data_IF_216294170085
#
_entry.id   IF_216294170085
#
_cell.length_a   1.000
_cell.length_b   1.000
_cell.length_c   1.000
_cell.angle_alpha   90.00
_cell.angle_beta   90.00
_cell.angle_gamma   90.00
#
_symmetry.space_group_name_H-M   'P 1'
#
loop_
_entity.id
_entity.type
_entity.pdbx_description
1 polymer ?
#
# COMPACT_ATOMS: atom_id res chain seq x y z
N UNK A 1 25.07 16.10 22.36
CA UNK A 1 25.23 14.97 20.90
C UNK A 1 26.21 15.37 19.86
N UNK A 2 26.71 14.76 19.31
CA UNK A 2 27.88 15.38 18.10
C UNK A 2 27.96 14.37 17.29
N UNK A 3 27.56 14.71 15.88
CA UNK A 3 27.49 14.22 14.59
C UNK A 3 28.42 14.88 13.13
N UNK A 4 28.91 13.46 12.75
CA UNK A 4 29.51 13.91 11.77
C UNK A 4 29.43 13.00 10.12
N UNK A 5 29.20 13.39 9.52
CA UNK A 5 29.92 12.76 8.11
C UNK A 5 30.17 11.79 7.65
N UNK A 6 30.01 10.49 7.71
CA UNK A 6 31.19 9.83 7.98
C UNK A 6 31.03 8.16 6.44
N UNK A 7 32.22 8.62 5.61
CA UNK A 7 32.30 7.81 4.78
C UNK A 7 33.52 6.40 4.73
N UNK A 8 33.40 5.45 4.22
CA UNK A 8 34.48 4.12 3.70
C UNK A 8 33.83 3.33 2.70
N UNK A 9 34.66 2.19 2.45
CA UNK A 9 35.04 1.44 1.38
C UNK A 9 33.56 0.58 1.24
N UNK A 10 33.16 0.65 2.60
CA UNK A 10 31.86 -0.23 3.18
C UNK A 10 30.18 0.53 2.85
N UNK A 11 30.67 1.70 3.29
CA UNK A 11 29.54 2.86 3.57
C UNK A 11 29.56 4.43 2.98
N UNK A 12 28.89 4.81 1.71
CA UNK A 12 29.25 5.47 0.89
C UNK A 12 27.85 6.61 1.67
N UNK A 13 27.12 6.36 2.24
CA UNK A 13 26.52 7.92 2.68
C UNK A 13 26.22 7.73 4.15
N UNK A 14 27.38 7.44 4.65
CA UNK A 14 27.13 7.19 6.24
C UNK A 14 27.42 8.16 7.09
N UNK A 15 26.34 8.89 8.36
CA UNK A 15 26.32 9.43 9.88
C UNK A 15 26.79 8.34 10.58
N UNK A 16 27.71 9.34 11.57
CA UNK A 16 28.40 8.62 12.90
C UNK A 16 27.95 10.08 13.78
N UNK A 17 27.18 9.24 14.94
CA UNK A 17 26.93 10.09 16.10
C UNK A 17 27.44 9.63 17.11
N UNK A 18 27.33 10.27 18.07
CA UNK A 18 27.68 9.86 19.71
C UNK A 18 25.92 10.09 20.60
N UNK A 19 25.94 8.68 20.81
CA UNK A 19 24.70 8.78 22.05
C UNK A 19 24.77 9.41 22.92
N UNK A 20 23.65 9.46 24.01
CA UNK A 20 24.00 10.40 25.57
C UNK A 20 24.47 9.23 26.44
N UNK A 21 24.60 8.12 26.22
CA UNK A 21 25.69 6.94 27.07
C UNK A 21 27.00 6.85 26.19
N UNK A 22 27.72 7.87 25.45
CA UNK A 22 28.67 7.97 24.99
C UNK A 22 28.82 6.91 23.74
N UNK A 23 28.07 5.92 23.23
CA UNK A 23 28.14 4.92 22.16
C UNK A 23 28.24 5.44 21.23
N UNK A 24 29.09 5.24 20.25
CA UNK A 24 29.48 5.83 18.90
C UNK A 24 28.39 4.77 18.22
N UNK A 25 27.97 5.44 17.21
CA UNK A 25 26.85 4.78 16.22
C UNK A 25 27.67 4.89 14.45
N UNK A 26 27.82 4.36 13.93
CA UNK A 26 27.59 4.01 12.67
C UNK A 26 26.14 3.90 11.61
N UNK A 27 25.36 5.26 11.07
CA UNK A 27 23.93 4.90 10.15
C UNK A 27 23.90 5.57 9.19
N UNK A 28 23.24 4.74 7.96
CA UNK A 28 23.22 5.00 6.69
C UNK A 28 21.59 5.56 6.95
N UNK A 29 21.27 6.95 5.87
CA UNK A 29 20.15 6.71 5.88
C UNK A 29 19.18 6.04 4.75
N UNK A 30 18.13 5.01 5.02
CA UNK A 30 17.69 4.31 3.78
C UNK A 30 17.16 5.46 2.86
N UNK A 31 17.61 4.83 1.29
CA UNK A 31 18.09 5.33 0.29
C UNK A 31 15.73 5.03 -0.39
N UNK A 32 14.92 4.06 0.16
CA UNK A 32 13.82 4.37 -0.12
C UNK A 32 12.95 5.20 0.15
N UNK A 33 13.77 6.11 1.19
CA UNK A 33 12.51 7.51 1.97
C UNK A 33 12.70 8.88 1.27
N UNK A 34 11.93 9.67 0.73
CA UNK A 34 11.78 10.62 0.18
C UNK A 34 12.20 11.51 1.61
N UNK A 35 13.69 12.73 1.73
CA UNK A 35 13.68 13.42 2.96
C UNK A 35 13.29 15.04 1.89
N UNK A 36 12.72 15.34 1.25
CA UNK A 36 12.37 16.34 0.82
C UNK A 36 11.33 17.40 1.70
N UNK A 37 10.81 16.22 1.68
CA UNK A 37 8.99 16.75 2.66
C UNK A 37 9.50 16.95 3.84
N UNK A 38 8.95 17.86 5.28
CA UNK A 38 8.60 18.28 6.46
C UNK A 38 9.10 16.71 7.45
N UNK A 39 8.52 15.70 6.63
CA UNK A 39 8.74 14.56 7.28
C UNK A 39 9.27 13.14 6.21
N UNK A 40 10.19 12.23 6.79
CA UNK A 40 10.76 11.31 5.82
C UNK A 40 9.34 10.53 5.24
N UNK A 41 9.03 10.36 4.11
CA UNK A 41 8.17 10.23 3.74
C UNK A 41 8.60 8.30 2.64
N UNK A 42 7.70 7.05 2.75
CA UNK A 42 7.77 6.18 2.07
C UNK A 42 6.97 6.20 1.02
N UNK A 43 6.80 5.73 -0.54
CA UNK A 43 5.89 5.57 -1.40
C UNK A 43 5.46 4.14 -1.50
N UNK A 44 4.63 3.76 -1.31
CA UNK A 44 4.13 1.97 -1.46
C UNK A 44 3.22 2.00 -2.70
N UNK A 45 3.01 1.16 -3.70
CA UNK A 45 2.54 1.25 -5.16
C UNK A 45 1.08 -0.16 -4.40
N UNK A 46 0.00 0.32 -4.59
CA UNK A 46 -1.03 -0.99 -4.10
C UNK A 46 -1.62 -1.30 -5.30
N UNK A 47 -1.35 -0.52 -6.71
CA UNK A 47 -1.95 -0.77 -7.67
C UNK A 47 -3.49 -0.33 -8.04
N UNK A 48 -4.06 -0.05 -6.76
CA UNK A 48 -5.26 0.37 -6.69
C UNK A 48 -6.07 1.64 -5.86
N UNK A 49 -7.15 1.95 -5.99
CA UNK A 49 -7.49 3.06 -5.46
C UNK A 49 -7.55 2.87 -3.71
N UNK A 50 -7.19 3.21 -2.96
CA UNK A 50 -7.70 3.49 -1.24
C UNK A 50 -8.19 3.96 -0.98
N UNK A 51 -9.75 3.69 -0.29
CA UNK A 51 -10.50 4.12 0.90
C UNK A 51 -10.29 4.58 2.15
N UNK A 52 -9.67 3.24 2.71
CA UNK A 52 -9.36 3.77 3.76
C UNK A 52 -8.23 2.64 4.79
N UNK A 53 -7.79 2.84 5.69
CA UNK A 53 -6.43 2.63 6.63
C UNK A 53 -6.60 2.10 7.33
N UNK A 54 -6.09 1.10 8.50
CA UNK A 54 -6.24 0.68 9.41
C UNK A 54 -4.78 -0.06 10.08
N UNK A 55 -4.42 0.58 11.21
CA UNK A 55 -3.31 -0.47 11.77
C UNK A 55 -4.07 -1.66 12.85
N UNK A 56 -3.10 -2.52 13.05
CA UNK A 56 -3.74 -3.84 13.78
C UNK A 56 -2.53 -3.91 14.57
N UNK A 57 -2.83 -3.32 15.73
CA UNK A 57 -1.46 -3.48 16.67
C UNK A 57 -1.07 -5.12 17.07
N UNK A 58 -2.53 -5.86 17.27
CA UNK A 58 -1.62 -7.08 17.90
C UNK A 58 -1.26 -7.92 17.03
N UNK A 59 -1.11 -7.64 15.19
CA UNK A 59 -0.77 -8.39 14.27
C UNK A 59 0.31 -7.77 13.61
N UNK A 60 0.87 -6.45 14.06
CA UNK A 60 1.58 -5.79 13.23
C UNK A 60 1.32 -5.45 12.19
N UNK A 61 0.06 -5.52 11.69
CA UNK A 61 -0.18 -5.21 9.92
C UNK A 61 -1.17 -4.31 9.84
N UNK A 62 -1.10 -3.46 8.81
CA UNK A 62 -1.73 -2.69 7.90
C UNK A 62 -2.96 -2.95 7.19
N UNK A 63 -4.29 -3.05 7.41
CA UNK A 63 -5.07 -3.00 6.81
C UNK A 63 -5.73 -1.93 5.88
N UNK A 64 -5.57 -2.61 4.38
CA UNK A 64 -6.40 -2.06 3.48
C UNK A 64 -7.40 -2.16 2.95
N UNK A 65 -8.56 -1.18 2.94
CA UNK A 65 -9.82 -0.91 2.32
C UNK A 65 -9.93 -0.89 0.64
N UNK A 66 -9.60 -1.19 -0.36
CA UNK A 66 -9.11 -1.42 -1.58
C UNK A 66 -10.46 -0.95 -2.66
N UNK A 67 -10.79 0.10 -3.74
CA UNK A 67 -11.41 -0.15 -4.68
C UNK A 67 -11.17 -0.43 -6.23
N UNK A 68 -11.56 -1.01 -7.31
CA UNK A 68 -11.00 -1.04 -8.83
C UNK A 68 -12.75 -0.58 -9.19
N UNK A 69 -12.93 0.02 -10.14
CA UNK A 69 -13.54 0.38 -11.04
C UNK A 69 -14.13 -0.96 -12.23
N UNK A 70 -14.96 -1.92 -12.29
CA UNK A 70 -14.97 -2.85 -13.47
C UNK A 70 -16.48 -1.94 -14.13
N UNK A 71 -16.67 -2.39 -15.52
CA UNK A 71 -17.52 -2.47 -15.85
C UNK A 71 -19.11 -2.97 -15.25
N UNK A 72 -20.25 -2.37 -14.93
CA UNK A 72 -21.23 -3.26 -14.41
C UNK A 72 -22.08 -4.01 -15.43
N UNK A 73 -22.17 -5.05 -14.95
CA UNK A 73 -23.21 -6.33 -15.13
C UNK A 73 -24.32 -6.52 -15.16
N UNK A 74 -25.23 -6.17 -15.79
CA UNK A 74 -27.11 -5.37 -15.53
C UNK A 74 -27.38 -7.27 -15.52
N UNK A 75 -26.97 -8.41 -14.61
CA UNK A 75 -27.49 -9.75 -14.59
C UNK A 75 -28.73 -9.51 -13.23
N UNK A 76 -29.52 -10.33 -13.48
CA UNK A 76 -30.49 -10.62 -12.57
C UNK A 76 -30.14 -11.65 -11.79
N UNK A 77 -30.91 -12.37 -10.85
CA UNK A 77 -30.52 -13.15 -9.71
C UNK A 77 -30.85 -14.87 -10.18
N UNK A 78 -30.87 -15.04 -11.61
CA UNK A 78 -30.80 -16.21 -12.99
C UNK A 78 -29.44 -16.01 -13.28
N UNK A 79 -28.32 -15.26 -13.70
CA UNK A 79 -27.73 -14.65 -14.18
C UNK A 79 -28.11 -14.27 -16.23
N UNK A 80 -29.52 -13.84 -16.21
CA UNK A 80 -29.43 -13.67 -17.28
C UNK A 80 -29.67 -11.66 -17.32
N UNK A 81 -29.38 -11.34 -18.34
CA UNK A 81 -29.50 -9.58 -18.83
C UNK A 81 -30.41 -9.43 -18.65
N UNK A 82 -31.37 -8.37 -17.70
CA UNK A 82 -32.36 -7.64 -17.31
C UNK A 82 -32.61 -7.43 -18.74
N UNK A 83 -34.38 -7.41 -18.41
CA UNK A 83 -35.06 -6.60 -20.00
C UNK A 83 -35.00 -5.46 -19.29
N UNK A 84 -34.73 -4.85 -20.90
CA UNK A 84 -34.74 -3.33 -20.90
C UNK A 84 -33.11 -3.15 -21.59
N UNK A 85 -32.21 -3.82 -21.43
CA UNK A 85 -30.84 -3.63 -21.85
C UNK A 85 -30.54 -3.27 -23.53
N UNK A 86 -30.44 -2.02 -24.10
CA UNK A 86 -30.42 -1.87 -25.14
C UNK A 86 -29.23 -2.48 -25.42
N UNK A 87 -29.47 -3.28 -26.50
CA UNK A 87 -27.92 -4.12 -27.26
C UNK A 87 -26.53 -3.21 -27.52
N UNK A 88 -26.97 -2.00 -28.04
CA UNK A 88 -26.25 -1.02 -28.75
C UNK A 88 -25.44 -0.12 -27.63
N UNK A 89 -26.07 -0.03 -26.52
CA UNK A 89 -25.25 0.36 -25.57
C UNK A 89 -24.06 -0.39 -24.59
N UNK A 90 -24.12 -1.33 -25.12
CA UNK A 90 -22.92 -2.62 -24.38
C UNK A 90 -21.26 -1.99 -24.82
N UNK A 91 -21.58 -1.08 -25.20
CA UNK A 91 -19.75 -0.23 -26.14
C UNK A 91 -19.40 0.81 -24.36
N UNK A 92 -20.43 0.99 -23.93
CA UNK A 92 -20.38 1.93 -22.77
C UNK A 92 -21.36 0.96 -21.58
N UNK A 93 -20.66 0.14 -20.87
CA UNK A 93 -21.14 0.03 -19.62
C UNK A 93 -21.07 0.76 -18.53
N UNK A 94 -21.95 0.79 -17.79
CA UNK A 94 -22.49 1.35 -16.53
C UNK A 94 -21.35 1.22 -15.94
N UNK A 95 -20.49 2.41 -14.48
CA UNK A 95 -18.95 2.01 -13.99
C UNK A 95 -20.05 1.06 -12.56
N UNK A 96 -19.25 0.18 -12.25
CA UNK A 96 -19.24 -0.13 -10.66
C UNK A 96 -17.99 -0.42 -10.48
N UNK A 97 -17.93 -0.50 -8.66
CA UNK A 97 -16.97 -0.56 -7.87
C UNK A 97 -16.61 -1.82 -6.95
N UNK A 98 -15.56 -2.12 -7.38
CA UNK A 98 -15.45 -3.98 -6.81
C UNK A 98 -14.56 -3.53 -5.40
N UNK A 99 -15.06 -3.80 -4.20
CA UNK A 99 -14.20 -3.69 -3.04
C UNK A 99 -13.55 -4.93 -2.85
N UNK A 100 -12.13 -4.57 -1.92
CA UNK A 100 -11.10 -5.78 -1.41
C UNK A 100 -10.76 -5.61 -0.11
N UNK A 101 -10.12 -5.91 0.82
CA UNK A 101 -9.92 -5.49 1.56
C UNK A 101 -8.18 -6.60 1.92
N UNK A 102 -7.10 -5.59 1.27
CA UNK A 102 -6.20 -6.20 1.47
C UNK A 102 -5.18 -6.10 2.68
N UNK A 103 -4.28 -7.14 2.86
CA UNK A 103 -3.49 -6.91 4.33
C UNK A 103 -1.66 -6.87 3.93
N UNK A 104 -1.57 -5.48 4.74
CA UNK A 104 -0.08 -5.30 4.81
C UNK A 104 1.20 -5.34 5.39
N UNK A 105 2.35 -6.39 5.46
CA UNK A 105 3.11 -6.11 6.69
C UNK A 105 3.99 -4.74 6.39
N UNK A 106 4.20 -3.94 7.28
CA UNK A 106 4.85 -2.90 7.51
C UNK A 106 6.40 -3.45 7.08
N UNK A 107 6.56 -4.30 8.05
CA UNK A 107 8.38 -4.99 7.41
C UNK A 107 8.71 -5.23 6.13
N UNK A 108 7.82 -5.74 5.38
CA UNK A 108 7.75 -6.20 4.14
C UNK A 108 7.44 -4.96 2.92
N UNK A 109 8.21 -4.69 1.85
CA UNK A 109 7.61 -3.63 1.32
C UNK A 109 6.86 -4.58 0.40
N UNK A 110 6.40 -3.48 -0.51
CA UNK A 110 4.82 -4.34 -1.34
C UNK A 110 4.84 -5.64 -2.45
N UNK A 111 6.00 -5.67 -2.78
CA UNK A 111 6.10 -6.79 -3.29
C UNK A 111 6.55 -8.35 -2.55
N UNK A 112 6.44 -8.22 -1.21
CA UNK A 112 6.18 -9.36 -0.32
C UNK A 112 5.07 -9.49 0.14
N UNK A 113 4.57 -10.57 -0.87
CA UNK A 113 3.24 -11.41 -0.25
C UNK A 113 1.66 -10.87 0.30
N UNK A 114 1.43 -9.66 -0.48
CA UNK A 114 -0.20 -9.60 -0.46
C UNK A 114 -0.50 -10.92 -0.16
N UNK A 115 -1.19 -11.37 0.91
CA UNK A 115 -1.91 -12.76 1.30
C UNK A 115 -3.35 -12.31 1.22
N UNK A 116 -3.70 -12.85 -0.58
CA UNK A 116 -4.61 -12.67 -0.89
C UNK A 116 -6.14 -13.76 -0.27
N UNK A 117 -6.03 -13.39 1.31
CA UNK A 117 -6.99 -14.32 1.60
C UNK A 117 -8.55 -13.76 0.77
N UNK A 118 -9.31 -14.86 0.43
CA UNK A 118 -10.01 -14.45 -0.39
C UNK A 118 -11.12 -13.48 0.48
N UNK A 119 -11.86 -12.60 -0.45
CA UNK A 119 -12.71 -11.80 -0.18
C UNK A 119 -14.13 -12.73 0.24
N UNK A 120 -14.40 -12.67 1.61
CA UNK A 120 -15.94 -12.86 1.94
C UNK A 120 -16.66 -11.65 1.06
N UNK A 121 -17.35 -12.24 0.39
CA UNK A 121 -18.51 -11.58 -0.38
C UNK A 121 -19.82 -11.18 0.89
N UNK A 122 -19.33 -9.38 1.02
CA UNK A 122 -20.29 -9.02 1.92
C UNK A 122 -21.55 -8.65 0.97
N UNK A 123 -22.45 -9.61 0.59
CA UNK A 123 -23.44 -9.30 0.12
C UNK A 123 -24.46 -8.26 -0.04
#
# INVERSE_FOLDING_TARGET
MSISAFSDSKIKNGLIFLDNQQNARICELPLDFNYEFNLPMKHVDIGESIKSIAYHETSDTVVLSTFKQIPYDCLDEEGKPIAGIIKDIKDTPAMSFKGSIKLVSPYNGPSSKLLNWEIMKLV
#
